data_IF_368684145718
#
_entry.id   IF_368684145718
#
_cell.length_a   1.000
_cell.length_b   1.000
_cell.length_c   1.000
_cell.angle_alpha   90.00
_cell.angle_beta   90.00
_cell.angle_gamma   90.00
#
_symmetry.space_group_name_H-M   'P 1'
#
loop_
_entity.id
_entity.type
_entity.pdbx_description
1 polymer ?
#
# COMPACT_ATOMS: atom_id res chain seq x y z
N UNK A 1 20.47 12.53 22.33
CA UNK A 1 19.20 12.17 22.42
C UNK A 1 18.70 11.45 21.00
N UNK A 2 19.41 10.32 20.68
CA UNK A 2 18.76 10.05 19.26
C UNK A 2 17.14 9.48 18.68
N UNK A 3 16.85 10.43 17.62
CA UNK A 3 15.69 10.15 17.44
C UNK A 3 14.63 9.19 17.26
N UNK A 4 13.71 8.64 18.07
CA UNK A 4 13.11 7.31 17.87
C UNK A 4 13.21 6.76 16.79
N UNK A 5 13.44 5.37 16.20
CA UNK A 5 13.80 5.13 14.61
C UNK A 5 12.17 5.14 13.64
N UNK A 6 11.55 5.45 14.99
CA UNK A 6 9.99 5.62 13.55
C UNK A 6 9.28 6.99 13.91
N UNK A 7 10.09 7.96 14.46
CA UNK A 7 9.44 9.18 15.13
C UNK A 7 8.26 9.24 14.31
N UNK A 8 8.33 9.39 12.73
CA UNK A 8 7.57 9.97 12.08
C UNK A 8 5.93 9.10 11.63
N UNK A 9 6.23 7.71 12.10
CA UNK A 9 4.91 6.84 12.42
C UNK A 9 4.11 7.38 13.48
N UNK A 10 4.57 7.57 14.85
CA UNK A 10 3.87 7.96 15.55
C UNK A 10 3.53 9.71 15.54
N UNK A 11 4.27 10.31 14.90
CA UNK A 11 3.58 11.97 14.75
C UNK A 11 2.71 11.58 14.08
N UNK A 12 2.38 11.39 12.75
CA UNK A 12 1.75 10.87 11.81
C UNK A 12 0.47 10.23 12.43
N UNK A 13 0.21 9.04 13.23
CA UNK A 13 -1.03 8.75 14.47
C UNK A 13 -1.30 9.92 14.63
N UNK A 14 -1.10 10.30 15.58
CA UNK A 14 -1.45 11.62 16.79
C UNK A 14 -1.83 12.73 15.47
N UNK A 15 -1.24 12.89 14.82
CA UNK A 15 -1.87 13.72 13.76
C UNK A 15 -3.21 13.65 13.37
N UNK A 16 -3.35 12.07 12.51
CA UNK A 16 -4.54 11.50 12.37
C UNK A 16 -5.72 11.22 12.94
N UNK A 17 -5.13 11.28 14.04
CA UNK A 17 -6.14 10.59 15.51
C UNK A 17 -6.62 12.18 15.98
N UNK A 18 -6.08 13.29 16.03
CA UNK A 18 -6.36 14.74 15.87
C UNK A 18 -6.95 15.33 15.08
N UNK A 19 -7.03 14.93 13.86
CA UNK A 19 -7.77 15.11 13.00
C UNK A 19 -8.75 14.45 12.61
N UNK A 20 -9.23 13.28 12.69
CA UNK A 20 -10.25 12.47 13.54
C UNK A 20 -11.32 12.98 13.98
N UNK A 21 -10.99 13.23 14.87
CA UNK A 21 -11.56 13.50 16.47
C UNK A 21 -12.46 14.99 15.74
N UNK A 22 -11.76 15.78 14.96
CA UNK A 22 -12.77 17.12 14.85
C UNK A 22 -13.39 16.84 13.47
N UNK A 23 -13.70 15.54 13.35
CA UNK A 23 -14.68 15.72 12.33
C UNK A 23 -15.95 14.83 12.81
N UNK A 24 -16.92 15.87 12.38
CA UNK A 24 -18.34 15.29 12.17
C UNK A 24 -18.49 13.97 11.39
N UNK A 25 -19.08 12.79 12.04
CA UNK A 25 -19.23 11.38 11.21
C UNK A 25 -18.22 10.66 10.53
N UNK A 26 -16.96 11.32 11.12
CA UNK A 26 -16.36 9.96 11.00
C UNK A 26 -15.24 9.92 11.74
N UNK A 27 -14.62 8.40 11.70
CA UNK A 27 -13.67 8.10 12.68
C UNK A 27 -12.47 7.04 12.12
N UNK A 28 -11.30 7.58 13.08
CA UNK A 28 -10.22 6.47 12.65
C UNK A 28 -10.96 5.04 13.79
N UNK A 29 -10.53 4.09 13.05
CA UNK A 29 -10.08 2.66 13.12
C UNK A 29 -9.28 1.91 13.04
N UNK A 30 -8.76 1.64 13.93
CA UNK A 30 -7.39 0.82 14.61
C UNK A 30 -7.70 -0.38 14.84
N UNK A 31 -6.95 -1.39 14.42
CA UNK A 31 -6.64 -2.49 14.65
C UNK A 31 -5.73 -3.01 16.34
N UNK A 32 -5.80 -4.19 16.84
CA UNK A 32 -5.11 -4.43 17.99
C UNK A 32 -3.60 -4.75 17.28
N UNK A 33 -2.72 -4.21 18.43
CA UNK A 33 -0.90 -5.29 18.09
C UNK A 33 -1.06 -5.78 17.33
N UNK A 34 -0.29 -6.54 16.53
CA UNK A 34 0.70 -7.49 15.96
C UNK A 34 1.22 -7.73 16.79
N UNK A 35 2.13 -9.44 16.98
CA UNK A 35 3.19 -9.90 17.39
C UNK A 35 4.06 -9.93 16.46
N UNK A 36 5.25 -10.27 16.68
CA UNK A 36 6.45 -10.47 15.34
C UNK A 36 6.76 -11.87 14.82
N UNK A 37 5.79 -12.40 15.81
CA UNK A 37 6.10 -14.05 14.99
C UNK A 37 4.69 -14.50 14.13
N UNK A 38 3.72 -13.66 14.00
CA UNK A 38 2.42 -13.81 12.95
C UNK A 38 2.96 -12.91 12.15
N UNK A 39 3.97 -11.63 12.09
CA UNK A 39 4.74 -10.81 11.01
C UNK A 39 5.32 -11.63 10.17
N UNK A 40 6.48 -12.45 10.87
CA UNK A 40 8.07 -13.02 10.42
C UNK A 40 6.43 -14.02 9.68
N UNK A 41 5.66 -14.81 9.79
CA UNK A 41 4.77 -16.04 9.31
C UNK A 41 3.94 -15.38 7.53
N UNK A 42 4.02 -14.34 7.56
CA UNK A 42 3.36 -13.65 6.31
C UNK A 42 3.63 -13.82 4.82
N UNK A 43 5.01 -13.89 4.58
CA UNK A 43 5.66 -14.00 3.71
C UNK A 43 5.12 -16.12 3.34
N UNK A 44 5.30 -16.57 4.24
CA UNK A 44 5.02 -18.07 3.84
C UNK A 44 3.27 -17.74 3.92
N UNK A 45 2.44 -17.12 4.74
CA UNK A 45 1.20 -17.44 4.36
C UNK A 45 0.66 -17.17 2.65
N UNK A 46 1.03 -16.16 2.42
CA UNK A 46 0.76 -14.93 1.13
C UNK A 46 1.71 -16.46 0.19
N UNK A 47 2.38 -16.83 0.00
CA UNK A 47 3.30 -18.08 -1.09
C UNK A 47 2.21 -19.13 -0.75
N UNK A 48 1.49 -19.33 -0.10
CA UNK A 48 0.84 -20.43 0.57
C UNK A 48 -0.81 -20.14 -0.29
N UNK A 49 -1.55 -19.03 -0.38
CA UNK A 49 -2.42 -18.56 -0.74
C UNK A 49 -2.53 -18.59 -1.91
N UNK A 50 -1.23 -18.32 -2.74
CA UNK A 50 -0.66 -17.76 -4.27
C UNK A 50 -0.31 -19.24 -5.06
N UNK A 51 -0.06 -20.73 -4.06
CA UNK A 51 0.28 -21.61 -4.97
C UNK A 51 -0.36 -22.09 -5.68
N UNK A 52 -1.69 -21.81 -5.88
CA UNK A 52 -2.39 -22.01 -7.31
C UNK A 52 -1.82 -20.97 -8.61
N UNK A 53 -1.34 -20.13 -8.44
CA UNK A 53 -0.59 -19.61 -9.70
C UNK A 53 0.45 -20.18 -10.14
N UNK A 54 0.35 -20.32 -11.03
CA UNK A 54 1.21 -22.28 -11.82
C UNK A 54 2.33 -21.69 -12.47
N UNK A 55 2.55 -20.43 -12.82
CA UNK A 55 3.20 -20.27 -13.72
C UNK A 55 4.45 -19.07 -13.37
N UNK A 56 4.10 -18.40 -12.59
CA UNK A 56 5.02 -17.26 -12.02
C UNK A 56 4.51 -17.10 -9.91
N UNK A 57 4.66 -18.37 -9.44
CA UNK A 57 4.84 -18.08 -7.41
C UNK A 57 5.35 -16.83 -7.29
N UNK A 58 4.63 -16.44 -6.31
CA UNK A 58 5.43 -15.39 -4.92
C UNK A 58 6.32 -16.02 -4.49
N UNK A 59 8.08 -15.41 -4.74
CA UNK A 59 8.81 -16.02 -3.70
C UNK A 59 8.71 -15.10 -2.51
N UNK A 60 8.52 -16.10 -1.01
CA UNK A 60 8.31 -15.42 0.19
C UNK A 60 9.98 -14.72 0.99
N UNK A 61 10.51 -15.88 0.19
CA UNK A 61 12.27 -15.04 0.61
C UNK A 61 12.81 -13.63 0.01
N UNK A 62 12.22 -13.45 -0.83
CA UNK A 62 12.10 -11.65 -1.84
C UNK A 62 11.14 -11.05 -0.94
N UNK A 63 9.76 -10.93 -0.15
CA UNK A 63 9.24 -10.14 0.78
C UNK A 63 9.48 -10.27 2.00
N UNK A 64 10.76 -9.60 2.61
CA UNK A 64 11.26 -9.38 3.61
C UNK A 64 10.43 -7.73 4.12
N UNK A 65 9.79 -7.90 5.18
CA UNK A 65 8.95 -7.11 5.77
C UNK A 65 9.68 -5.70 5.83
N UNK A 66 9.01 -4.66 5.55
CA UNK A 66 9.74 -3.35 5.92
C UNK A 66 9.51 -3.13 7.24
N UNK A 67 11.07 -2.50 7.97
CA UNK A 67 11.50 -2.18 9.16
C UNK A 67 10.34 -1.52 10.00
N UNK A 68 9.64 -0.71 9.10
CA UNK A 68 8.59 0.80 9.71
C UNK A 68 7.24 0.32 9.34
N UNK A 69 7.07 -0.45 8.13
CA UNK A 69 5.77 -1.17 8.23
C UNK A 69 5.48 -2.45 9.48
N UNK A 70 6.65 -2.82 9.65
CA UNK A 70 6.56 -4.13 11.10
C UNK A 70 6.25 -2.92 12.57
N UNK A 71 6.99 -1.95 12.52
CA UNK A 71 6.74 -0.98 13.61
C UNK A 71 5.62 -0.62 13.71
N UNK A 72 4.69 -0.41 12.67
CA UNK A 72 3.32 -0.24 12.44
C UNK A 72 2.78 -1.00 13.24
N UNK A 73 3.11 -2.17 12.60
CA UNK A 73 1.74 -3.46 12.57
C UNK A 73 1.91 -4.07 14.37
N UNK A 74 3.21 -3.45 15.03
CA UNK A 74 3.44 -3.91 16.38
C UNK A 74 2.19 -3.07 17.17
N UNK A 75 2.03 -1.98 16.72
CA UNK A 75 0.69 -1.14 17.40
C UNK A 75 -0.55 -1.46 16.67
N UNK A 76 -0.39 -1.69 15.68
CA UNK A 76 -2.04 -1.53 14.76
C UNK A 76 -1.69 -2.62 13.60
N UNK A 77 -2.79 -3.59 13.94
CA UNK A 77 -3.19 -4.93 12.57
C UNK A 77 -3.66 -4.37 11.25
N UNK A 78 -4.46 -3.04 11.36
CA UNK A 78 -4.69 -1.79 10.52
C UNK A 78 -4.91 -1.05 10.88
N UNK A 79 -5.36 0.20 9.82
CA UNK A 79 -6.28 1.44 10.21
C UNK A 79 -6.77 1.90 9.03
N UNK A 80 -7.78 2.33 9.27
CA UNK A 80 -8.87 2.83 8.33
C UNK A 80 -9.95 4.08 8.81
N UNK A 81 -9.97 5.11 8.17
CA UNK A 81 -11.03 5.86 7.73
C UNK A 81 -12.16 5.23 7.81
N UNK A 82 -13.14 5.53 8.68
CA UNK A 82 -15.02 5.39 8.66
C UNK A 82 -15.80 6.68 8.62
N UNK A 83 -16.57 6.52 7.81
CA UNK A 83 -17.66 7.76 7.66
C UNK A 83 -18.98 7.13 7.61
N UNK A 84 -20.16 7.78 8.60
CA UNK A 84 -21.28 7.75 8.41
C UNK A 84 -22.08 8.45 7.34
N UNK A 85 -23.00 7.14 6.67
CA UNK A 85 -23.90 7.11 5.43
C UNK A 85 -25.37 7.70 5.99
N UNK A 86 -25.33 7.50 7.62
CA UNK A 86 -26.69 7.72 7.84
C UNK A 86 -27.08 6.26 7.95
N UNK A 87 -28.62 6.24 8.85
CA UNK A 87 -28.54 4.93 9.66
C UNK A 87 -28.19 3.97 10.55
N UNK A 88 -26.90 5.26 11.18
CA UNK A 88 -25.80 3.82 11.72
C UNK A 88 -25.01 3.15 11.06
N UNK A 89 -25.04 3.12 9.57
CA UNK A 89 -24.61 2.41 8.63
C UNK A 89 -23.02 3.23 8.26
N UNK A 90 -21.92 2.81 8.75
CA UNK A 90 -20.43 3.18 8.29
C UNK A 90 -19.87 2.39 7.08
N UNK A 91 -19.55 3.34 6.39
CA UNK A 91 -18.26 2.99 5.47
C UNK A 91 -16.64 2.87 5.47
N UNK A 92 -15.73 2.30 5.05
CA UNK A 92 -14.35 2.65 5.00
C UNK A 92 -14.24 3.76 3.41
N UNK A 93 -13.10 4.56 3.57
CA UNK A 93 -12.61 5.80 3.20
C UNK A 93 -11.89 5.24 2.47
N UNK A 94 -11.71 4.33 1.40
CA UNK A 94 -10.81 3.57 0.56
C UNK A 94 -9.35 4.00 0.64
N UNK A 95 -9.85 5.72 0.15
CA UNK A 95 -8.05 6.20 -0.19
C UNK A 95 -7.16 5.99 1.38
N UNK A 96 -8.08 5.89 2.64
CA UNK A 96 -7.14 5.63 3.73
C UNK A 96 -7.75 4.25 4.44
N UNK A 97 -7.44 2.86 3.50
CA UNK A 97 -7.55 1.42 4.28
C UNK A 97 -6.58 0.92 4.41
N UNK A 98 -5.67 0.80 5.15
CA UNK A 98 -4.48 -0.27 5.49
C UNK A 98 -5.05 -1.65 5.83
N UNK A 99 -4.60 -2.92 5.13
CA UNK A 99 -4.48 -4.05 5.24
C UNK A 99 -4.52 -4.73 6.66
N UNK A 100 -5.57 -5.28 7.17
CA UNK A 100 -5.18 -6.13 8.02
C UNK A 100 -4.39 -7.66 7.64
N UNK A 101 -4.18 -8.01 8.45
CA UNK A 101 -3.43 -9.62 8.06
C UNK A 101 -4.24 -10.54 7.23
N UNK A 102 -5.73 -10.86 7.51
CA UNK A 102 -5.87 -11.57 6.53
C UNK A 102 -6.50 -10.60 4.85
N UNK A 103 -6.04 -9.64 4.93
CA UNK A 103 -6.23 -8.83 3.85
C UNK A 103 -5.04 -8.77 3.17
N UNK A 104 -4.22 -8.51 3.57
CA UNK A 104 -2.66 -8.89 3.82
C UNK A 104 -2.44 -9.78 2.57
N UNK A 105 -2.71 -10.84 3.56
CA UNK A 105 -2.17 -12.37 2.39
C UNK A 105 -3.17 -12.64 1.48
N UNK A 106 -4.40 -11.99 1.60
CA UNK A 106 -5.07 -12.55 0.21
C UNK A 106 -4.66 -11.82 -0.74
N UNK A 107 -4.09 -10.33 -0.58
CA UNK A 107 -3.84 -9.49 -1.64
C UNK A 107 -3.60 -9.44 -2.82
N UNK A 108 -2.56 -11.01 -2.92
CA UNK A 108 -2.08 -11.11 -4.23
C UNK A 108 -3.01 -12.12 -4.70
N UNK A 109 -4.50 -11.92 -4.66
CA UNK A 109 -5.38 -13.06 -5.59
C UNK A 109 -5.42 -11.96 -6.76
N UNK A 110 -5.42 -10.55 -6.56
CA UNK A 110 -5.58 -9.98 -7.55
C UNK A 110 -4.53 -9.22 -8.47
N UNK A 111 -3.87 -9.70 -8.48
CA UNK A 111 -2.12 -9.89 -8.89
C UNK A 111 -2.32 -11.12 -9.89
N UNK A 112 -3.11 -11.43 -10.64
CA UNK A 112 -3.78 -12.68 -11.81
C UNK A 112 -2.56 -12.71 -12.54
N UNK A 113 -1.28 -13.73 -12.74
CA UNK A 113 -0.79 -13.94 -13.64
C UNK A 113 -1.55 -14.77 -14.93
N UNK A 114 -1.21 -14.64 -16.29
CA UNK A 114 -2.24 -15.44 -17.09
C UNK A 114 -3.06 -13.86 -18.05
N UNK A 115 -2.29 -13.12 -17.92
CA UNK A 115 -3.16 -11.98 -18.92
C UNK A 115 -1.86 -11.86 -19.85
N UNK A 116 -2.28 -11.71 -20.95
CA UNK A 116 -1.23 -11.52 -22.83
C UNK A 116 -1.31 -10.27 -22.75
N UNK A 117 -0.27 -10.32 -23.06
CA UNK A 117 -0.29 -8.48 -23.99
C UNK A 117 1.30 -8.71 -24.90
N UNK A 118 0.29 -8.34 -26.12
CA UNK A 118 0.65 -9.03 -27.45
C UNK A 118 1.25 -10.34 -27.61
N UNK A 119 0.40 -11.11 -27.22
CA UNK A 119 0.64 -12.74 -26.89
C UNK A 119 1.62 -13.32 -26.48
N UNK A 120 2.28 -12.24 -25.31
CA UNK A 120 3.05 -13.00 -24.59
C UNK A 120 2.40 -12.75 -22.82
N UNK A 121 2.72 -13.42 -21.99
CA UNK A 121 2.08 -13.62 -20.67
C UNK A 121 3.10 -12.82 -20.09
N UNK A 122 2.02 -12.38 -18.80
CA UNK A 122 3.10 -11.56 -18.08
C UNK A 122 2.19 -11.75 -16.39
N UNK A 123 2.92 -11.19 -15.30
CA UNK A 123 2.75 -11.02 -13.78
C UNK A 123 2.94 -9.82 -13.49
N UNK A 124 2.40 -9.63 -11.59
CA UNK A 124 2.52 -8.79 -10.73
C UNK A 124 3.11 -9.36 -9.41
N UNK A 125 3.48 -10.35 -9.36
CA UNK A 125 3.87 -11.41 -8.05
C UNK A 125 4.90 -10.65 -7.53
N UNK A 126 5.51 -9.69 -7.90
CA UNK A 126 6.60 -8.62 -7.35
C UNK A 126 6.28 -7.70 -6.65
N UNK A 127 4.23 -7.37 -6.49
CA UNK A 127 3.66 -6.37 -5.85
C UNK A 127 2.88 -6.96 -4.91
N UNK A 128 3.35 -6.55 -3.28
CA UNK A 128 2.33 -6.97 -2.32
C UNK A 128 1.63 -5.51 -2.16
N UNK A 129 0.14 -6.06 -2.02
CA UNK A 129 -0.65 -5.04 -1.53
C UNK A 129 -0.69 -4.59 -0.03
N UNK A 130 -0.93 -4.07 0.61
CA UNK A 130 -0.86 -3.68 2.01
C UNK A 130 -1.69 -2.11 2.26
N UNK A 131 -2.19 -1.63 1.54
CA UNK A 131 -3.38 -0.53 1.55
C UNK A 131 -4.32 -0.29 0.40
N UNK A 132 -5.40 0.16 0.31
CA UNK A 132 -6.09 0.77 -1.01
C UNK A 132 -5.92 2.37 -0.93
N UNK A 133 -5.90 2.71 -2.49
CA UNK A 133 -5.31 3.54 -3.44
C UNK A 133 -6.65 4.69 -3.21
N UNK A 134 -7.87 3.57 -3.26
CA UNK A 134 -9.25 4.70 -3.13
C UNK A 134 -9.28 5.26 -4.65
N UNK A 135 -8.94 5.11 -5.84
CA UNK A 135 -8.72 5.46 -6.87
C UNK A 135 -10.53 5.42 -7.64
N UNK A 136 -11.34 6.08 -8.34
CA UNK A 136 -12.91 6.37 -8.74
C UNK A 136 -12.49 5.13 -10.02
N UNK A 137 -12.11 4.61 -10.29
CA UNK A 137 -11.74 3.54 -11.06
C UNK A 137 -10.97 2.38 -10.73
N UNK A 138 -11.30 1.00 -10.95
CA UNK A 138 -11.27 -0.22 -10.02
C UNK A 138 -10.27 -0.48 -9.04
N UNK A 139 -10.16 -1.06 -8.18
CA UNK A 139 -9.53 -1.65 -7.06
C UNK A 139 -8.21 -1.32 -6.56
N UNK A 140 -7.50 0.26 -7.22
CA UNK A 140 -6.47 0.56 -7.30
C UNK A 140 -5.87 0.29 -5.82
N UNK A 141 -3.85 0.16 -5.33
CA UNK A 141 -4.00 -0.17 -4.23
C UNK A 141 -2.33 0.12 -4.32
N UNK A 142 -2.02 0.04 -2.88
CA UNK A 142 -0.73 0.47 -2.71
C UNK A 142 0.34 -0.66 -2.37
N UNK A 143 1.24 -0.84 -3.04
CA UNK A 143 2.10 -2.12 -3.00
C UNK A 143 3.88 -1.84 -2.72
N UNK A 144 4.47 -2.53 -1.70
CA UNK A 144 5.56 -2.45 -1.61
C UNK A 144 5.80 -3.61 -2.98
N UNK A 145 6.78 -3.26 -3.27
CA UNK A 145 7.78 -3.31 -4.47
C UNK A 145 9.16 -4.56 -3.97
N UNK A 146 8.82 -5.53 -4.04
CA UNK A 146 9.85 -6.94 -3.79
C UNK A 146 11.35 -6.66 -4.69
N UNK A 147 10.85 -6.33 -6.12
CA UNK A 147 12.06 -6.83 -7.12
C UNK A 147 13.29 -6.11 -6.81
N UNK A 148 14.09 -6.69 -7.35
CA UNK A 148 15.37 -6.27 -6.77
C UNK A 148 15.90 -5.10 -7.53
N UNK A 149 15.05 -4.37 -8.98
CA UNK A 149 15.58 -3.57 -9.66
C UNK A 149 15.17 -2.15 -9.55
N UNK A 150 15.04 -1.50 -8.49
CA UNK A 150 14.84 -0.20 -8.27
C UNK A 150 15.92 0.44 -7.36
N UNK A 151 16.11 1.48 -8.34
CA UNK A 151 17.53 2.26 -7.54
C UNK A 151 16.92 3.21 -6.51
N UNK A 152 18.13 3.08 -5.53
CA UNK A 152 18.44 3.53 -3.89
C UNK A 152 17.30 3.11 -3.15
N UNK A 153 17.82 1.57 -3.25
CA UNK A 153 17.12 1.27 -1.12
C UNK A 153 17.41 1.77 0.03
N UNK A 154 16.50 2.10 0.66
CA UNK A 154 16.69 2.48 2.28
C UNK A 154 16.52 0.88 3.06
N UNK A 155 17.93 0.88 3.90
CA UNK A 155 18.64 -0.25 4.38
C UNK A 155 17.25 -0.87 5.03
N UNK A 156 16.25 -2.39 4.96
CA UNK A 156 15.34 -2.83 5.74
C UNK A 156 13.69 -2.03 5.40
N UNK A 157 14.01 -1.49 4.49
CA UNK A 157 12.65 -1.01 3.75
C UNK A 157 12.50 -1.62 2.45
N UNK A 158 11.22 -1.23 1.91
CA UNK A 158 10.71 -1.61 0.40
C UNK A 158 10.28 -0.36 -0.18
N UNK A 159 10.24 -0.25 -1.64
CA UNK A 159 9.87 0.78 -2.25
C UNK A 159 8.17 0.83 -2.61
N UNK A 160 7.53 1.99 -2.28
CA UNK A 160 5.72 1.76 -2.64
C UNK A 160 5.32 2.33 -3.89
N UNK A 161 4.79 1.51 -4.52
CA UNK A 161 4.20 2.36 -5.61
C UNK A 161 2.08 2.05 -5.27
N UNK A 162 1.88 2.63 -6.58
CA UNK A 162 0.50 2.83 -6.24
C UNK A 162 0.19 1.55 -7.76
N UNK A 163 -0.79 0.59 -7.42
CA UNK A 163 -0.86 -0.27 -8.74
C UNK A 163 -2.55 0.47 -8.91
N UNK A 164 -2.67 0.90 -9.89
CA UNK A 164 -3.56 1.52 -10.88
C UNK A 164 -4.20 0.33 -11.68
N UNK A 165 -5.47 -0.19 -11.46
CA UNK A 165 -6.11 -1.27 -11.98
C UNK A 165 -6.76 -0.74 -13.61
N UNK A 166 -6.53 0.11 -14.11
CA UNK A 166 -6.65 0.48 -15.54
C UNK A 166 -6.71 -0.09 -16.91
N UNK A 167 -6.40 -1.41 -16.25
CA UNK A 167 -5.40 -2.61 -16.99
C UNK A 167 -4.37 -2.05 -17.90
N UNK A 168 -3.78 -1.00 -17.24
CA UNK A 168 -2.21 -0.54 -17.80
C UNK A 168 -1.80 -1.08 -16.90
N UNK A 169 -0.33 -1.98 -17.95
CA UNK A 169 0.08 -3.14 -17.42
C UNK A 169 1.35 -2.51 -17.49
N UNK A 170 1.54 -1.37 -17.04
CA UNK A 170 2.40 -0.33 -16.79
C UNK A 170 3.13 -0.59 -14.94
N UNK A 171 3.29 -1.90 -14.76
CA UNK A 171 3.02 -2.30 -13.24
C UNK A 171 3.46 -3.76 -12.99
N UNK A 172 3.49 -4.49 -14.46
CA UNK A 172 3.73 -5.89 -15.24
C UNK A 172 5.10 -6.47 -15.55
N UNK A 173 5.57 -7.58 -15.47
CA UNK A 173 6.65 -8.21 -16.35
C UNK A 173 6.61 -9.50 -17.24
N UNK A 174 7.02 -9.35 -17.99
CA UNK A 174 7.13 -10.50 -19.28
C UNK A 174 6.90 -11.96 -18.14
N UNK A 175 6.59 -13.22 -17.82
CA UNK A 175 6.72 -14.24 -17.86
C UNK A 175 8.13 -15.16 -17.99
N UNK A 176 8.05 -15.02 -19.59
CA UNK A 176 8.99 -15.91 -20.04
C UNK A 176 10.35 -15.07 -19.71
N UNK A 177 10.53 -13.75 -19.55
CA UNK A 177 11.86 -13.14 -19.66
C UNK A 177 12.27 -12.38 -18.56
N UNK A 178 11.12 -12.47 -17.59
CA UNK A 178 11.37 -11.83 -16.47
C UNK A 178 11.61 -10.04 -17.09
N UNK A 179 11.33 -9.76 -18.06
CA UNK A 179 11.92 -8.31 -18.27
C UNK A 179 10.41 -7.31 -18.00
N UNK A 180 10.49 -6.20 -17.74
CA UNK A 180 9.64 -4.95 -17.88
C UNK A 180 8.93 -4.75 -19.08
N UNK A 181 7.58 -4.68 -19.11
CA UNK A 181 6.87 -4.24 -20.28
C UNK A 181 7.18 -2.76 -20.50
N UNK A 182 7.51 -2.96 -21.48
CA UNK A 182 7.49 -1.30 -22.22
C UNK A 182 6.74 0.11 -21.25
N UNK A 183 7.06 0.93 -21.08
CA UNK A 183 6.57 2.15 -20.14
C UNK A 183 6.34 1.65 -18.75
N UNK A 184 6.68 0.66 -18.58
CA UNK A 184 6.07 0.69 -17.18
C UNK A 184 6.78 1.35 -16.29
N UNK A 185 5.77 2.46 -15.44
CA UNK A 185 6.38 2.87 -14.35
C UNK A 185 6.87 2.34 -13.27
N UNK A 186 8.45 2.67 -12.79
CA UNK A 186 8.91 2.21 -12.15
C UNK A 186 9.45 3.20 -10.80
N UNK A 187 8.63 4.76 -10.74
CA UNK A 187 9.37 5.34 -9.72
C UNK A 187 8.30 5.39 -8.42
N UNK A 188 9.13 4.66 -7.12
CA UNK A 188 8.19 4.70 -5.96
C UNK A 188 7.64 6.23 -5.89
N UNK A 189 6.43 6.10 -5.17
CA UNK A 189 5.68 7.38 -4.21
C UNK A 189 6.52 7.28 -3.16
N UNK A 190 7.17 6.13 -2.66
CA UNK A 190 7.77 6.74 -1.58
C UNK A 190 8.85 5.61 -1.47
N UNK A 191 9.91 5.79 -0.54
CA UNK A 191 10.99 4.56 -0.24
C UNK A 191 10.63 3.75 0.60
N UNK A 192 9.77 4.04 1.79
CA UNK A 192 9.76 3.41 2.62
C UNK A 192 8.48 3.85 3.24
N UNK A 193 7.92 2.16 4.31
CA UNK A 193 6.15 2.63 4.35
C UNK A 193 6.07 3.64 5.08
N UNK A 194 7.17 4.46 6.56
CA UNK A 194 7.24 5.74 6.68
C UNK A 194 6.89 6.78 6.38
N UNK A 195 7.97 6.85 4.98
CA UNK A 195 7.58 7.84 4.67
C UNK A 195 6.31 8.81 3.49
N UNK A 196 6.20 6.97 2.95
CA UNK A 196 4.32 7.16 2.03
C UNK A 196 3.10 7.20 3.51
N UNK A 197 3.40 6.91 4.75
CA UNK A 197 2.16 6.85 5.85
C UNK A 197 2.42 8.60 6.01
N UNK A 198 3.36 9.19 6.10
CA UNK A 198 3.85 10.29 7.03
C UNK A 198 3.31 11.27 5.36
N UNK A 199 3.48 11.34 4.67
CA UNK A 199 3.06 11.82 3.22
C UNK A 199 1.20 11.50 3.30
N UNK A 200 0.86 9.95 2.83
CA UNK A 200 -0.85 10.46 2.83
C UNK A 200 -1.65 11.08 4.06
N UNK A 201 -0.95 10.37 5.31
CA UNK A 201 -1.49 11.95 6.78
C UNK A 201 -1.81 13.08 5.92
N UNK A 202 -0.51 13.58 5.45
CA UNK A 202 0.05 15.13 5.19
C UNK A 202 -1.13 15.46 5.00
N UNK A 203 -1.35 14.74 3.71
CA UNK A 203 -2.31 15.02 2.47
C UNK A 203 -3.69 14.88 2.57
N UNK A 204 -4.01 13.93 3.82
CA UNK A 204 -5.21 13.16 4.34
C UNK A 204 -6.02 14.92 5.11
N UNK A 205 -4.84 15.21 6.58
CA UNK A 205 -5.12 16.41 7.43
C UNK A 205 -5.23 17.96 6.32
N UNK A 206 -4.80 17.99 5.64
CA UNK A 206 -4.54 18.87 4.97
C UNK A 206 -6.03 19.69 4.79
N UNK A 207 -6.84 19.17 4.53
CA UNK A 207 -8.53 19.49 4.32
C UNK A 207 -9.77 19.02 5.50
N UNK A 208 -10.80 19.48 5.68
CA UNK A 208 -11.84 18.58 6.06
C UNK A 208 -11.82 17.12 4.99
N UNK A 209 -12.54 16.32 5.88
CA UNK A 209 -13.18 15.21 5.21
C UNK A 209 -14.21 15.61 4.05
N UNK A 210 -14.03 14.91 2.95
CA UNK A 210 -14.59 15.24 2.21
C UNK A 210 -14.98 13.43 1.08
N UNK A 211 -16.00 12.92 0.78
CA UNK A 211 -15.67 11.72 0.20
C UNK A 211 -15.12 11.83 -1.35
N UNK A 212 -15.52 13.09 -1.68
CA UNK A 212 -15.02 13.09 -3.52
C UNK A 212 -13.57 13.51 -3.59
N UNK A 213 -12.86 12.76 -2.62
CA UNK A 213 -11.25 13.17 -2.51
C UNK A 213 -10.68 12.06 -2.72
N UNK A 214 -11.35 11.14 -3.45
CA UNK A 214 -11.28 9.92 -3.90
C UNK A 214 -9.71 9.51 -5.25
N UNK A 215 -9.43 10.26 -5.93
CA UNK A 215 -8.66 10.24 -7.14
C UNK A 215 -7.69 11.23 -6.50
N UNK A 216 -8.13 12.39 -5.69
CA UNK A 216 -7.08 13.58 -5.00
C UNK A 216 -5.88 13.12 -4.05
N UNK A 217 -6.70 11.86 -3.44
CA UNK A 217 -5.16 11.04 -2.66
C UNK A 217 -3.74 10.83 -3.35
N UNK A 218 -4.37 9.65 -4.52
CA UNK A 218 -3.07 9.29 -5.13
C UNK A 218 -2.40 10.33 -5.86
N UNK A 219 -3.25 11.35 -6.81
CA UNK A 219 -2.54 12.42 -7.18
C UNK A 219 -1.69 13.10 -6.36
N UNK A 220 -2.43 13.36 -5.29
CA UNK A 220 -1.11 14.11 -4.10
C UNK A 220 0.25 13.10 -4.23
N UNK A 221 0.32 12.13 -4.31
CA UNK A 221 1.68 11.28 -4.62
C UNK A 221 2.47 11.87 -5.51
N UNK A 222 1.93 12.26 -6.83
CA UNK A 222 2.56 12.26 -8.33
C UNK A 222 1.78 13.70 -8.60
N UNK A 223 1.77 14.89 -8.03
CA UNK A 223 2.09 16.08 -8.16
C UNK A 223 3.31 16.31 -7.68
N UNK A 224 4.17 16.73 -8.65
CA UNK A 224 5.24 17.57 -8.49
C UNK A 224 5.26 18.28 -7.63
N UNK A 225 6.56 18.58 -6.83
CA UNK A 225 6.30 19.75 -5.18
C UNK A 225 6.36 20.70 -6.27
N UNK A 226 4.96 21.72 -6.07
CA UNK A 226 5.26 23.11 -6.94
C UNK A 226 6.51 23.59 -6.92
N UNK A 227 7.26 24.14 -7.83
CA UNK A 227 8.33 24.55 -8.01
C UNK A 227 8.19 25.86 -7.39
N UNK A 228 9.07 25.60 -6.33
CA UNK A 228 8.65 27.04 -5.39
C UNK A 228 9.35 28.40 -6.37
N UNK A 229 8.17 29.31 -4.99
CA UNK A 229 8.94 30.73 -6.31
C UNK A 229 9.64 31.35 -5.51
#
# INVERSE_FOLDING_TARGET
>A
MKPDKHQKIIDALSELKSWAAAQKKVRLVLGPPVDNKEIDSWPGLIAASTAFLQKVPFQPEQFVIPASYRYFMSLHSFARIEYNTGKDKWKTYEPFNLYGSTELVKSQYFTRGGWELNGREIHTTFLTAFATAGYSVEASRWCFYTDTDIERKVEGELPVLCESNDYECNLAKYVDTGEWIEDACKDPVAYSFEDWFSKLVAILVAKPFSRKREDEIPDGFYASPSAGK
#
